data_IF_317820943043
#
_entry.id   IF_317820943043
#
_cell.length_a   1.000
_cell.length_b   1.000
_cell.length_c   1.000
_cell.angle_alpha   90.00
_cell.angle_beta   90.00
_cell.angle_gamma   90.00
#
_symmetry.space_group_name_H-M   'P 1'
#
loop_
_entity.id
_entity.type
_entity.pdbx_description
1 polymer ?
#
# COMPACT_ATOMS: atom_id res chain seq x y z
N UNK A 1 17.49 -36.93 -11.84
CA UNK A 1 16.85 -35.79 -11.40
C UNK A 1 15.28 -34.96 -12.03
N UNK A 2 14.38 -34.82 -12.24
CA UNK A 2 14.13 -33.79 -13.52
C UNK A 2 14.21 -32.34 -13.01
N UNK A 3 14.03 -31.92 -13.97
CA UNK A 3 14.31 -30.06 -13.84
C UNK A 3 13.32 -29.50 -13.40
N UNK A 4 12.85 -28.72 -12.10
CA UNK A 4 11.71 -28.31 -11.60
C UNK A 4 10.89 -27.31 -13.41
N UNK A 5 9.85 -27.16 -13.30
CA UNK A 5 9.04 -26.61 -14.23
C UNK A 5 9.82 -25.14 -14.48
N UNK A 6 9.38 -24.04 -15.38
CA UNK A 6 9.98 -22.97 -14.64
C UNK A 6 8.32 -22.12 -14.08
N UNK A 7 7.18 -22.25 -14.28
CA UNK A 7 6.24 -21.96 -13.77
C UNK A 7 5.87 -22.36 -12.66
N UNK A 8 6.88 -23.53 -11.95
CA UNK A 8 6.42 -23.73 -10.49
C UNK A 8 7.51 -23.22 -9.62
N UNK A 9 8.30 -22.87 -10.72
CA UNK A 9 9.72 -21.70 -9.75
C UNK A 9 8.99 -20.08 -9.78
N UNK A 10 8.56 -19.44 -11.05
CA UNK A 10 7.65 -18.45 -10.96
C UNK A 10 6.67 -18.54 -9.50
N UNK A 11 6.40 -19.15 -9.92
CA UNK A 11 4.82 -19.61 -8.93
C UNK A 11 5.38 -19.33 -7.17
N UNK A 12 6.51 -20.25 -6.97
CA UNK A 12 7.40 -20.43 -5.73
C UNK A 12 7.34 -18.84 -5.19
N UNK A 13 8.08 -18.51 -6.23
CA UNK A 13 8.81 -16.87 -5.99
C UNK A 13 7.67 -16.19 -5.71
N UNK A 14 6.41 -16.08 -5.99
CA UNK A 14 5.60 -15.20 -5.88
C UNK A 14 4.89 -15.73 -4.54
N UNK A 15 4.56 -16.58 -4.27
CA UNK A 15 4.02 -17.36 -3.16
C UNK A 15 5.18 -17.20 -1.77
N UNK A 16 6.15 -16.72 -2.14
CA UNK A 16 7.36 -16.50 -1.04
C UNK A 16 7.41 -15.24 -0.74
N UNK A 17 6.91 -13.97 -1.77
CA UNK A 17 6.99 -13.01 -1.87
C UNK A 17 5.38 -12.42 -1.38
N UNK A 18 4.45 -13.31 -1.66
CA UNK A 18 3.19 -13.05 -0.72
C UNK A 18 3.25 -13.43 0.75
N UNK A 19 3.84 -14.52 0.81
CA UNK A 19 4.68 -14.78 2.49
C UNK A 19 5.16 -13.92 3.10
N UNK A 20 6.08 -13.26 2.29
CA UNK A 20 6.79 -12.12 3.51
C UNK A 20 5.68 -10.85 3.72
N UNK A 21 5.38 -10.44 2.57
CA UNK A 21 4.72 -9.35 2.76
C UNK A 21 3.16 -9.65 3.83
N UNK A 22 2.55 -10.33 3.52
CA UNK A 22 1.73 -11.07 4.89
C UNK A 22 2.00 -11.17 6.49
N UNK A 23 3.76 -11.54 6.01
CA UNK A 23 4.38 -11.64 7.49
C UNK A 23 4.63 -10.41 7.48
N UNK A 24 4.96 -9.47 6.93
CA UNK A 24 5.23 -8.08 7.53
C UNK A 24 3.98 -7.12 7.54
N UNK A 25 2.69 -7.72 7.29
CA UNK A 25 1.33 -7.12 7.85
C UNK A 25 1.30 -7.60 9.37
N UNK A 26 1.77 -8.97 9.36
CA UNK A 26 0.68 -9.75 10.95
C UNK A 26 1.82 -9.49 12.05
N UNK A 27 3.26 -9.23 11.62
CA UNK A 27 4.36 -9.13 12.13
C UNK A 27 4.53 -7.45 12.52
N UNK A 28 4.64 -6.77 13.10
CA UNK A 28 5.35 -5.24 13.34
C UNK A 28 4.28 -4.39 12.22
N UNK A 29 3.35 -4.87 11.59
CA UNK A 29 2.57 -3.69 10.91
C UNK A 29 3.37 -2.67 10.12
N UNK A 30 4.31 -3.37 9.68
CA UNK A 30 5.58 -2.65 8.71
C UNK A 30 6.02 -1.80 9.37
N UNK A 31 6.07 -1.56 10.44
CA UNK A 31 6.68 -0.04 11.39
C UNK A 31 7.52 0.10 12.13
N UNK A 32 8.11 -1.04 12.76
CA UNK A 32 9.14 -1.16 13.85
C UNK A 32 10.36 -1.29 12.74
N UNK A 33 11.45 -0.79 13.20
CA UNK A 33 13.21 -0.75 12.72
C UNK A 33 13.03 -2.03 12.21
N UNK A 34 13.42 -2.79 12.49
CA UNK A 34 13.28 -4.48 12.55
C UNK A 34 12.28 -5.07 11.44
N UNK A 35 11.26 -4.77 11.93
CA UNK A 35 10.45 -5.53 10.30
C UNK A 35 10.86 -4.92 8.93
N UNK A 36 10.92 -3.18 8.95
CA UNK A 36 11.35 -2.45 7.69
C UNK A 36 12.76 -3.34 6.96
N UNK A 37 13.80 -3.64 8.35
CA UNK A 37 15.19 -4.18 7.74
C UNK A 37 14.99 -5.51 7.33
N UNK A 38 14.32 -6.31 7.70
CA UNK A 38 13.64 -7.67 7.91
C UNK A 38 13.17 -7.59 6.28
N UNK A 39 12.25 -6.59 5.90
CA UNK A 39 11.37 -6.75 4.73
C UNK A 39 12.52 -6.62 3.25
N UNK A 40 13.64 -5.09 3.84
CA UNK A 40 14.31 -4.65 2.71
C UNK A 40 15.17 -6.02 2.38
N UNK A 41 15.80 -6.58 3.30
CA UNK A 41 16.22 -7.90 3.56
C UNK A 41 15.81 -9.46 2.39
N UNK A 42 14.55 -9.48 2.74
CA UNK A 42 13.65 -10.62 2.15
C UNK A 42 13.61 -10.35 0.66
N UNK A 43 13.75 -8.77 0.31
CA UNK A 43 12.93 -8.70 -0.93
C UNK A 43 14.33 -8.57 -1.54
N UNK A 44 15.73 -8.41 -0.95
CA UNK A 44 16.91 -8.69 -1.90
C UNK A 44 17.06 -9.96 -2.16
N UNK A 45 16.67 -10.73 -1.28
CA UNK A 45 17.19 -12.69 -0.86
C UNK A 45 16.48 -13.38 -2.15
N UNK A 46 15.01 -12.56 -2.44
CA UNK A 46 14.13 -12.75 -3.42
C UNK A 46 14.20 -12.26 -4.59
N UNK A 47 15.05 -11.47 -5.07
CA UNK A 47 15.50 -10.66 -6.28
C UNK A 47 16.80 -11.83 -6.59
N UNK A 48 17.86 -11.94 -5.77
CA UNK A 48 18.76 -12.80 -6.03
C UNK A 48 18.31 -14.14 -6.36
N UNK A 49 17.34 -14.63 -5.21
CA UNK A 49 16.96 -16.03 -5.79
C UNK A 49 16.40 -16.45 -7.15
N UNK A 50 15.54 -14.89 -8.02
CA UNK A 50 15.01 -14.82 -9.20
C UNK A 50 15.97 -14.75 -9.84
N UNK A 51 17.85 -14.29 -9.66
CA UNK A 51 18.26 -14.44 -10.37
C UNK A 51 18.82 -16.20 -10.85
N UNK A 52 18.83 -16.67 -9.80
CA UNK A 52 19.48 -17.83 -10.07
C UNK A 52 18.11 -18.94 -10.68
N UNK A 53 17.48 -18.94 -10.10
CA UNK A 53 15.90 -19.67 -10.60
C UNK A 53 15.53 -19.39 -11.65
N UNK A 54 14.99 -18.06 -12.75
CA UNK A 54 14.43 -18.05 -13.58
C UNK A 54 15.52 -17.51 -15.18
N UNK A 55 14.94 -18.50 -15.74
CA UNK A 55 15.77 -18.57 -16.99
C UNK A 55 16.03 -17.17 -17.49
N UNK A 56 16.34 -15.99 -18.51
CA UNK A 56 16.70 -15.39 -19.73
C UNK A 56 17.20 -13.92 -18.55
N UNK A 57 17.41 -13.20 -19.46
CA UNK A 57 17.58 -11.90 -18.80
C UNK A 57 16.58 -10.92 -18.49
N UNK A 58 16.97 -10.36 -17.42
CA UNK A 58 15.96 -8.97 -17.13
C UNK A 58 16.01 -8.07 -17.40
N UNK A 59 14.90 -8.16 -18.67
CA UNK A 59 14.65 -6.50 -19.44
C UNK A 59 14.11 -5.75 -18.63
N UNK A 60 14.54 -4.43 -18.57
CA UNK A 60 14.04 -3.02 -18.27
C UNK A 60 14.62 -2.16 -19.05
N UNK A 61 13.06 -1.24 -19.33
CA UNK A 61 12.93 -0.09 -20.36
C UNK A 61 14.13 0.87 -19.98
N UNK A 62 14.72 1.18 -20.69
CA UNK A 62 15.90 2.63 -20.50
C UNK A 62 14.83 3.62 -19.58
N UNK A 63 13.67 3.99 -19.46
CA UNK A 63 13.28 5.01 -18.34
C UNK A 63 13.03 4.71 -17.35
N UNK A 64 12.68 3.22 -17.32
CA UNK A 64 12.92 2.68 -15.87
C UNK A 64 14.01 2.61 -15.44
N UNK A 65 15.20 2.30 -16.09
CA UNK A 65 16.89 1.86 -15.47
C UNK A 65 17.00 3.69 -14.90
N UNK A 66 16.86 4.55 -15.75
CA UNK A 66 16.97 6.36 -15.49
C UNK A 66 16.56 6.46 -14.40
N UNK A 67 15.15 6.09 -14.01
CA UNK A 67 14.59 5.91 -12.96
C UNK A 67 14.74 5.59 -11.54
N UNK A 68 15.65 4.56 -11.52
CA UNK A 68 16.15 3.48 -10.70
C UNK A 68 17.47 3.82 -10.47
N UNK A 69 18.22 4.40 -10.97
CA UNK A 69 19.37 5.42 -11.34
C UNK A 69 19.24 6.38 -10.55
N UNK A 70 18.77 7.40 -11.03
CA UNK A 70 17.95 8.48 -9.96
C UNK A 70 17.60 8.45 -8.39
N UNK A 71 16.68 7.37 -8.78
CA UNK A 71 16.18 6.68 -6.95
C UNK A 71 17.52 6.61 -5.90
N UNK A 72 18.56 6.13 -6.75
CA UNK A 72 19.67 5.18 -6.31
C UNK A 72 20.42 6.43 -5.62
N UNK A 73 20.65 6.84 -6.94
CA UNK A 73 21.48 8.08 -6.61
C UNK A 73 20.81 9.25 -5.34
N UNK A 74 19.78 9.42 -5.66
CA UNK A 74 19.33 10.03 -4.52
C UNK A 74 19.18 9.62 -3.35
N UNK A 75 18.77 8.74 -2.84
CA UNK A 75 19.03 7.74 -1.78
C UNK A 75 20.63 7.55 -1.37
N UNK A 76 21.85 7.89 -2.53
CA UNK A 76 23.06 7.47 -2.06
C UNK A 76 23.61 8.98 -1.39
N UNK A 77 22.98 9.91 -2.07
CA UNK A 77 23.29 11.07 -1.33
C UNK A 77 22.47 11.84 -0.09
N UNK A 78 21.77 11.16 0.06
CA UNK A 78 20.96 11.49 1.42
C UNK A 78 22.02 10.85 2.60
N UNK A 79 22.24 9.56 2.43
CA UNK A 79 22.83 8.76 3.19
C UNK A 79 24.36 8.55 3.19
N UNK A 80 24.93 9.45 2.45
CA UNK A 80 26.45 9.82 2.08
C UNK A 80 26.53 11.10 3.09
N UNK A 81 27.82 10.80 4.14
CA UNK A 81 28.00 11.16 5.22
C UNK A 81 29.01 12.71 4.65
N UNK A 82 29.18 14.07 5.22
CA UNK A 82 29.45 15.11 5.11
C UNK A 82 29.40 15.97 3.52
N UNK A 83 28.01 15.67 3.04
CA UNK A 83 27.31 16.05 2.33
C UNK A 83 26.46 17.33 2.87
N UNK A 84 26.16 17.59 4.06
CA UNK A 84 25.53 18.77 4.69
C UNK A 84 25.35 20.09 4.64
N UNK A 85 26.75 20.02 3.85
CA UNK A 85 26.53 21.39 2.56
C UNK A 85 25.21 21.56 1.44
N UNK A 86 24.84 20.60 1.06
CA UNK A 86 23.91 20.33 0.18
C UNK A 86 22.26 20.51 0.72
N UNK A 87 22.66 20.64 2.35
CA UNK A 87 21.51 20.85 3.07
C UNK A 87 21.82 21.41 4.47
N UNK A 88 21.88 22.68 4.43
CA UNK A 88 22.73 23.43 5.35
C UNK A 88 21.54 23.41 6.45
N UNK A 89 20.10 23.82 6.16
CA UNK A 89 19.04 23.78 7.46
C UNK A 89 19.18 22.63 8.16
N UNK A 90 19.35 21.61 7.69
CA UNK A 90 18.61 20.32 8.31
C UNK A 90 20.15 19.99 9.30
N UNK A 91 21.57 20.74 8.57
CA UNK A 91 22.96 20.21 9.16
C UNK A 91 22.85 21.12 10.09
N UNK A 92 22.24 22.21 10.21
CA UNK A 92 22.22 23.30 11.28
C UNK A 92 21.36 22.86 12.32
N UNK A 93 20.60 22.32 11.74
CA UNK A 93 19.29 21.70 13.22
C UNK A 93 20.31 20.03 14.12
N UNK A 94 20.53 19.29 12.93
CA UNK A 94 21.31 18.01 13.10
C UNK A 94 22.72 19.03 14.48
N UNK A 95 23.18 19.78 14.52
CA UNK A 95 24.63 20.89 14.78
C UNK A 95 24.15 21.49 16.26
N UNK A 96 22.76 21.50 16.16
CA UNK A 96 21.98 22.40 17.46
C UNK A 96 21.52 21.06 18.36
N UNK A 97 21.15 19.74 17.71
CA UNK A 97 20.93 18.83 19.19
C UNK A 97 21.96 17.92 19.02
N UNK A 98 23.00 18.56 18.99
CA UNK A 98 24.52 17.57 19.41
C UNK A 98 24.51 16.34 18.35
N UNK A 99 23.83 16.33 17.29
CA UNK A 99 23.94 14.95 16.42
C UNK A 99 25.37 15.70 15.41
N UNK A 100 26.16 16.48 15.38
CA UNK A 100 27.47 16.74 14.78
C UNK A 100 28.44 15.79 14.36
N UNK A 101 28.47 15.40 13.12
CA UNK A 101 29.36 14.52 12.48
C UNK A 101 28.90 13.68 11.35
N UNK A 102 29.64 12.58 11.14
CA UNK A 102 29.59 11.57 10.07
C UNK A 102 28.20 11.01 9.44
N UNK A 103 27.44 11.79 9.86
CA UNK A 103 25.75 11.58 9.55
C UNK A 103 25.01 11.31 8.73
N UNK A 104 23.90 10.97 8.38
CA UNK A 104 23.66 11.22 6.57
C UNK A 104 23.45 12.39 6.90
N UNK A 105 22.77 13.59 5.87
CA UNK A 105 22.90 14.77 5.41
C UNK A 105 21.36 15.28 6.31
N UNK A 106 21.07 14.48 6.54
CA UNK A 106 19.35 14.91 7.23
C UNK A 106 19.29 15.02 9.20
N UNK A 107 18.69 15.78 9.31
CA UNK A 107 18.14 16.28 10.92
C UNK A 107 18.21 14.77 11.61
N UNK A 108 17.74 13.64 11.00
CA UNK A 108 17.61 12.10 11.86
C UNK A 108 17.93 11.39 10.92
N UNK A 109 19.38 10.87 10.92
CA UNK A 109 19.78 9.62 10.89
C UNK A 109 18.87 8.44 10.55
N UNK A 110 18.50 8.11 11.70
CA UNK A 110 17.72 6.96 11.95
C UNK A 110 16.57 7.01 10.71
N UNK A 111 15.80 8.27 10.85
CA UNK A 111 14.48 7.84 9.99
C UNK A 111 14.84 7.78 8.61
N UNK A 112 15.92 8.57 7.81
CA UNK A 112 16.08 8.78 6.86
C UNK A 112 16.68 7.56 6.36
N UNK A 113 17.69 6.53 6.96
CA UNK A 113 17.91 5.16 6.93
C UNK A 113 17.16 4.32 6.90
N UNK A 114 15.87 4.39 8.06
CA UNK A 114 14.56 3.87 8.18
C UNK A 114 13.55 4.11 6.23
N UNK A 115 13.70 5.24 6.24
CA UNK A 115 12.78 5.34 5.06
C UNK A 115 13.80 5.13 3.68
N UNK A 116 14.90 5.23 3.21
CA UNK A 116 15.32 4.63 2.45
C UNK A 116 15.79 2.88 2.30
N UNK A 117 15.43 2.72 3.49
CA UNK A 117 15.35 0.85 3.47
C UNK A 117 13.94 0.60 2.82
N UNK A 118 13.01 1.54 2.88
CA UNK A 118 11.21 0.71 2.83
C UNK A 118 11.38 1.42 1.45
N UNK A 119 11.89 2.70 0.82
CA UNK A 119 11.55 2.92 -0.17
C UNK A 119 12.16 1.10 -1.36
N UNK A 120 13.67 1.10 -0.43
CA UNK A 120 14.45 -0.14 -1.58
C UNK A 120 13.71 -1.24 -1.21
N UNK A 121 13.49 -1.62 -0.43
CA UNK A 121 12.14 -2.45 -0.72
C UNK A 121 11.33 -2.56 -1.24
N UNK A 122 10.08 -1.07 -1.44
CA UNK A 122 9.17 -1.00 -2.53
C UNK A 122 9.85 -1.06 -3.76
N UNK A 123 10.97 -0.42 -4.09
CA UNK A 123 11.71 -0.64 -5.76
C UNK A 123 11.93 -1.97 -5.71
N UNK A 124 12.57 -2.92 -4.97
CA UNK A 124 12.81 -4.39 -5.22
C UNK A 124 11.50 -5.10 -4.83
N UNK A 125 10.67 -5.07 -4.14
CA UNK A 125 9.39 -5.60 -4.67
C UNK A 125 8.74 -5.73 -6.05
N UNK A 126 8.34 -4.12 -6.50
CA UNK A 126 8.36 -3.78 -7.71
C UNK A 126 9.19 -4.46 -8.88
N UNK A 127 10.58 -4.43 -8.63
CA UNK A 127 11.76 -5.36 -10.01
C UNK A 127 11.13 -6.65 -9.81
N UNK A 128 10.90 -7.58 -8.64
CA UNK A 128 10.51 -8.74 -8.40
C UNK A 128 9.29 -8.97 -9.51
N UNK A 129 8.32 -8.31 -8.66
CA UNK A 129 6.95 -8.50 -9.88
C UNK A 129 7.03 -8.09 -11.56
N UNK A 130 7.55 -7.37 -11.82
CA UNK A 130 8.00 -7.41 -13.30
C UNK A 130 9.04 -8.52 -13.65
N UNK A 131 10.17 -8.91 -12.89
CA UNK A 131 10.86 -9.55 -13.44
C UNK A 131 10.12 -11.23 -13.55
N UNK A 132 8.81 -11.11 -12.43
CA UNK A 132 8.18 -12.52 -12.36
C UNK A 132 7.14 -12.83 -13.49
N UNK A 133 6.13 -11.44 -13.79
CA UNK A 133 5.76 -11.06 -14.98
C UNK A 133 6.31 -11.58 -16.34
N UNK A 134 7.67 -11.16 -16.65
CA UNK A 134 8.35 -11.50 -17.87
C UNK A 134 8.63 -12.94 -17.75
N UNK A 135 9.01 -13.66 -16.33
CA UNK A 135 9.10 -15.38 -16.35
C UNK A 135 7.84 -15.95 -16.27
N UNK A 136 6.44 -15.18 -17.31
CA UNK A 136 5.19 -16.04 -17.06
C UNK A 136 4.49 -16.10 -16.02
N UNK A 137 4.40 -14.87 -14.73
CA UNK A 137 3.59 -15.20 -13.78
C UNK A 137 2.09 -14.55 -14.29
N UNK A 138 1.07 -15.46 -14.04
CA UNK A 138 -0.24 -14.81 -14.52
C UNK A 138 -0.69 -13.54 -13.70
N UNK A 139 -1.11 -12.86 -14.30
CA UNK A 139 -1.63 -11.57 -14.04
C UNK A 139 -2.88 -12.27 -13.01
N UNK A 140 -3.75 -12.66 -13.24
CA UNK A 140 -5.18 -13.17 -12.63
C UNK A 140 -4.62 -13.99 -11.26
N UNK A 141 -3.67 -14.80 -11.58
CA UNK A 141 -3.36 -15.62 -9.84
C UNK A 141 -2.59 -14.50 -9.11
N UNK A 142 -1.78 -13.27 -9.87
CA UNK A 142 -1.24 -12.29 -8.91
C UNK A 142 -2.13 -11.53 -8.32
N UNK A 143 -2.84 -11.08 -8.87
CA UNK A 143 -3.91 -9.94 -8.39
C UNK A 143 -4.99 -10.87 -7.48
N UNK A 144 -5.56 -11.84 -7.60
CA UNK A 144 -6.48 -12.94 -6.78
C UNK A 144 -5.03 -13.15 -5.41
N UNK A 145 -3.95 -13.76 -5.32
CA UNK A 145 -3.31 -13.47 -4.13
C UNK A 145 -2.83 -12.00 -3.27
N UNK A 146 -3.12 -10.89 -3.73
CA UNK A 146 -3.02 -9.75 -3.44
C UNK A 146 -4.37 -9.41 -2.50
N UNK A 147 -5.32 -9.81 -3.60
CA UNK A 147 -6.57 -9.62 -3.04
C UNK A 147 -7.33 -10.66 -1.97
N UNK A 148 -6.38 -11.90 -1.87
CA UNK A 148 -6.78 -13.01 -0.69
C UNK A 148 -6.15 -12.12 0.43
N UNK A 149 -4.99 -11.90 0.72
CA UNK A 149 -4.29 -11.36 1.59
C UNK A 149 -4.85 -10.15 2.22
N UNK A 150 -5.41 -9.03 1.41
CA UNK A 150 -6.24 -8.09 1.84
C UNK A 150 -7.21 -8.46 2.70
N UNK A 151 -7.93 -9.39 1.83
CA UNK A 151 -9.04 -10.20 2.38
C UNK A 151 -9.16 -10.61 3.90
N UNK A 152 -8.27 -11.20 4.19
CA UNK A 152 -8.02 -12.17 5.68
C UNK A 152 -7.73 -10.61 6.35
N UNK A 153 -6.59 -9.63 5.71
CA UNK A 153 -6.78 -7.97 6.89
C UNK A 153 -7.87 -7.50 7.27
N UNK A 154 -8.85 -7.75 6.19
CA UNK A 154 -10.24 -6.58 6.29
C UNK A 154 -11.19 -7.68 7.00
N UNK A 155 -11.21 -9.11 7.43
CA UNK A 155 -11.50 -9.94 7.88
C UNK A 155 -11.32 -9.96 9.45
N UNK A 156 -10.03 -9.56 9.61
CA UNK A 156 -9.71 -9.27 10.73
C UNK A 156 -9.87 -7.76 11.58
N UNK A 157 -10.04 -7.22 10.41
CA UNK A 157 -9.80 -5.72 11.21
C UNK A 157 -11.44 -5.93 11.33
N UNK A 158 -12.46 -6.66 10.43
CA UNK A 158 -14.20 -6.70 10.90
C UNK A 158 -14.46 -7.21 12.11
N UNK A 159 -13.67 -8.17 12.40
CA UNK A 159 -14.02 -9.30 13.83
C UNK A 159 -13.20 -8.23 14.60
N UNK A 160 -11.73 -7.74 14.59
CA UNK A 160 -11.72 -6.48 15.83
C UNK A 160 -12.36 -5.93 15.99
N UNK A 161 -13.33 -4.96 15.27
CA UNK A 161 -14.29 -3.77 15.80
C UNK A 161 -15.23 -4.96 16.19
N UNK A 162 -15.92 -6.19 15.81
CA UNK A 162 -17.42 -6.58 16.11
C UNK A 162 -16.89 -7.19 17.63
N UNK A 163 -15.87 -7.94 18.26
CA UNK A 163 -15.34 -8.43 19.36
C UNK A 163 -14.78 -7.41 20.35
N UNK A 164 -14.15 -5.88 19.64
CA UNK A 164 -13.89 -5.19 20.79
C UNK A 164 -12.51 -5.48 21.26
N UNK A 165 -11.63 -6.22 20.62
CA UNK A 165 -9.86 -6.44 20.58
C UNK A 165 -9.47 -5.41 21.12
N UNK A 166 -9.29 -5.31 22.96
CA UNK A 166 -8.13 -4.54 23.22
C UNK A 166 -7.21 -4.78 22.38
N UNK A 167 -6.45 -5.49 22.11
CA UNK A 167 -5.12 -5.61 21.61
C UNK A 167 -4.86 -6.05 20.45
N UNK A 168 -3.61 -5.68 19.72
CA UNK A 168 -3.08 -5.59 18.41
C UNK A 168 -2.18 -6.73 18.39
N UNK A 169 -1.99 -7.76 17.94
CA UNK A 169 -1.57 -9.03 17.61
C UNK A 169 0.11 -7.78 17.96
N UNK A 170 1.07 -8.48 18.93
CA UNK A 170 2.46 -7.23 19.09
C UNK A 170 2.42 -6.21 19.44
N UNK A 171 1.85 -5.97 19.48
CA UNK A 171 1.14 -4.33 19.87
C UNK A 171 1.11 -3.96 21.05
N UNK A 172 0.24 -4.45 21.78
CA UNK A 172 -0.29 -4.95 22.81
C UNK A 172 -1.56 -4.00 22.87
N UNK A 173 -2.06 -3.14 23.78
CA UNK A 173 -3.48 -2.59 23.86
C UNK A 173 -3.28 -1.02 22.80
N UNK A 174 -4.71 -1.74 22.36
CA UNK A 174 -5.32 0.11 21.26
C UNK A 174 -5.39 1.11 21.61
N UNK A 175 -4.91 2.25 21.62
CA UNK A 175 -5.84 3.45 22.05
C UNK A 175 -6.88 3.33 21.54
N UNK A 176 -7.45 3.35 20.84
CA UNK A 176 -8.81 3.66 20.14
C UNK A 176 -10.00 2.06 20.11
N UNK A 177 -10.85 2.18 20.93
CA UNK A 177 -11.62 0.92 20.44
C UNK A 177 -13.10 1.08 19.28
N UNK A 178 -13.17 2.48 18.99
CA UNK A 178 -14.12 2.52 18.12
C UNK A 178 -13.65 2.87 16.37
N UNK A 179 -12.77 2.54 16.41
CA UNK A 179 -12.21 2.30 14.90
C UNK A 179 -11.56 0.98 14.89
N UNK A 180 -11.40 0.50 13.89
CA UNK A 180 -10.35 -0.76 13.38
C UNK A 180 -8.95 -0.48 12.80
N UNK A 181 -7.97 -0.83 12.84
CA UNK A 181 -7.01 -0.85 12.55
C UNK A 181 -6.44 -2.04 11.55
N UNK A 182 -6.99 -3.21 11.78
CA UNK A 182 -6.81 -4.65 11.41
C UNK A 182 -5.47 -5.13 12.35
N UNK A 183 -4.17 -5.73 11.49
CA UNK A 183 -3.07 -5.75 12.12
C UNK A 183 -1.87 -4.13 11.88
N UNK A 184 -2.69 -3.69 11.30
CA UNK A 184 -1.79 -2.47 11.44
C UNK A 184 -1.94 -1.28 12.47
N UNK A 185 -1.04 -0.72 12.82
CA UNK A 185 -0.99 0.44 14.57
C UNK A 185 -1.84 1.44 13.95
N UNK A 186 -1.89 2.18 12.68
CA UNK A 186 -2.63 3.47 12.34
C UNK A 186 -3.96 2.63 11.47
N UNK A 187 -5.06 3.14 11.76
CA UNK A 187 -6.09 3.94 11.01
C UNK A 187 -6.19 3.87 9.93
N UNK A 188 -5.63 5.05 9.89
CA UNK A 188 -5.15 5.51 8.22
C UNK A 188 -4.04 4.58 7.25
N UNK A 189 -2.88 3.90 7.38
CA UNK A 189 -2.48 3.30 6.72
C UNK A 189 -3.32 1.93 6.60
N UNK A 190 -3.77 1.34 7.29
CA UNK A 190 -4.82 0.16 7.00
C UNK A 190 -6.31 0.83 6.33
N UNK A 191 -6.68 2.07 6.13
CA UNK A 191 -7.66 2.32 5.46
C UNK A 191 -7.03 2.54 4.07
N UNK A 192 -6.03 3.17 3.83
CA UNK A 192 -5.19 3.30 2.53
C UNK A 192 -4.96 1.80 1.82
N UNK A 193 -4.80 1.00 2.79
CA UNK A 193 -4.30 -0.33 1.65
C UNK A 193 -5.47 -0.38 1.58
N UNK A 194 -6.63 -0.75 2.33
CA UNK A 194 -7.94 -1.16 2.33
C UNK A 194 -8.65 0.11 0.58
N UNK A 195 -8.57 0.81 1.02
CA UNK A 195 -8.81 1.50 -0.79
C UNK A 195 -8.08 1.07 -1.80
N UNK A 196 -6.65 0.43 -1.86
CA UNK A 196 -6.03 -0.15 -2.71
C UNK A 196 -7.04 -1.49 -2.98
N UNK A 197 -7.40 -2.05 -2.16
CA UNK A 197 -7.59 -3.41 -2.73
C UNK A 197 -9.47 -3.19 -3.11
N UNK A 198 -10.34 -1.95 -2.75
CA UNK A 198 -11.27 -1.33 -3.17
C UNK A 198 -11.13 -1.10 -4.82
N UNK A 199 -9.99 -0.24 -5.13
CA UNK A 199 -9.62 0.02 -6.38
C UNK A 199 -9.44 -1.51 -7.15
N UNK A 200 -8.87 -2.49 -6.64
CA UNK A 200 -8.17 -3.67 -7.64
C UNK A 200 -9.36 -4.51 -7.54
N UNK A 201 -9.50 -5.10 -6.38
CA UNK A 201 -11.17 -5.65 -6.76
C UNK A 201 -12.43 -5.21 -7.58
N UNK A 202 -12.87 -3.96 -7.67
CA UNK A 202 -13.62 -3.39 -8.36
C UNK A 202 -13.26 -3.38 -9.88
N UNK A 203 -12.06 -3.29 -10.07
CA UNK A 203 -11.53 -3.33 -11.32
C UNK A 203 -11.29 -4.59 -12.01
N UNK A 204 -10.50 -5.83 -11.14
CA UNK A 204 -10.92 -7.15 -11.35
C UNK A 204 -12.35 -7.59 -11.85
N UNK A 205 -13.40 -7.54 -10.88
CA UNK A 205 -14.74 -7.86 -10.84
C UNK A 205 -15.18 -7.21 -12.48
N UNK A 206 -15.24 -5.65 -12.41
CA UNK A 206 -15.30 -5.24 -13.95
C UNK A 206 -14.88 -5.45 -14.95
N UNK A 207 -13.57 -6.25 -15.11
CA UNK A 207 -13.04 -6.69 -16.18
C UNK A 207 -13.61 -8.22 -16.67
N UNK A 208 -14.04 -8.83 -15.45
CA UNK A 208 -14.66 -10.03 -15.61
C UNK A 208 -16.07 -10.50 -16.49
N UNK A 209 -17.01 -9.31 -16.09
CA UNK A 209 -18.55 -8.70 -16.42
C UNK A 209 -18.35 -8.22 -17.84
N UNK A 210 -17.17 -7.52 -17.85
CA UNK A 210 -17.31 -6.65 -20.06
C UNK A 210 -16.66 -7.90 -20.80
N UNK A 211 -16.13 -8.90 -20.51
CA UNK A 211 -15.31 -9.72 -21.39
C UNK A 211 -16.03 -10.82 -21.59
N UNK A 212 -17.32 -11.18 -20.31
CA UNK A 212 -18.02 -12.45 -21.10
C UNK A 212 -19.59 -11.76 -21.13
N UNK A 213 -19.80 -10.74 -20.87
CA UNK A 213 -20.58 -9.82 -21.89
C UNK A 213 -21.33 -10.22 -23.13
N UNK A 214 -19.87 -11.01 -24.28
CA UNK A 214 -20.26 -11.59 -25.19
C UNK A 214 -20.81 -12.66 -25.71
N UNK A 215 -20.62 -13.82 -24.63
CA UNK A 215 -20.87 -15.00 -24.83
C UNK A 215 -21.29 -16.17 -24.33
N UNK A 216 -21.86 -15.65 -23.28
CA UNK A 216 -22.58 -15.74 -21.98
C UNK A 216 -23.75 -15.76 -21.24
N UNK A 217 -24.57 -16.89 -20.85
CA UNK A 217 -25.97 -16.29 -20.85
C UNK A 217 -26.12 -15.54 -18.71
N UNK A 218 -26.58 -14.44 -18.54
CA UNK A 218 -26.86 -13.78 -17.78
C UNK A 218 -26.27 -13.72 -16.69
N UNK A 219 -26.79 -14.78 -16.22
CA UNK A 219 -26.61 -15.53 -14.58
C UNK A 219 -24.85 -16.42 -14.38
N UNK A 220 -24.53 -17.01 -15.88
CA UNK A 220 -22.89 -17.05 -15.38
C UNK A 220 -21.77 -15.95 -15.47
N UNK A 221 -22.27 -14.43 -15.53
CA UNK A 221 -21.93 -13.35 -15.81
C UNK A 221 -21.79 -12.92 -14.84
N UNK A 222 -22.92 -12.48 -14.00
CA UNK A 222 -23.05 -11.87 -12.26
C UNK A 222 -22.03 -12.92 -11.55
N UNK A 223 -21.99 -14.58 -11.60
CA UNK A 223 -21.41 -15.28 -10.62
C UNK A 223 -19.78 -15.14 -11.22
N UNK A 224 -19.42 -14.82 -12.11
CA UNK A 224 -18.00 -14.82 -12.46
C UNK A 224 -17.29 -13.73 -11.64
N UNK A 225 -17.47 -12.26 -11.69
CA UNK A 225 -17.37 -11.55 -10.82
C UNK A 225 -17.79 -11.03 -9.32
N UNK A 226 -18.76 -12.03 -8.70
CA UNK A 226 -19.35 -11.91 -7.75
C UNK A 226 -18.37 -12.39 -6.05
N UNK A 227 -17.67 -13.03 -6.20
CA UNK A 227 -16.56 -13.15 -5.48
C UNK A 227 -15.47 -11.74 -4.81
N UNK A 228 -15.19 -11.21 -6.26
CA UNK A 228 -14.55 -10.03 -6.35
C UNK A 228 -15.29 -8.45 -5.90
N UNK A 229 -16.86 -8.50 -6.46
CA UNK A 229 -17.84 -7.60 -5.69
C UNK A 229 -18.03 -7.50 -4.10
N UNK A 230 -17.90 -8.58 -3.91
CA UNK A 230 -18.05 -9.26 -2.40
C UNK A 230 -16.81 -8.54 -2.18
N UNK A 231 -15.58 -9.20 -2.24
CA UNK A 231 -14.35 -8.74 -1.39
C UNK A 231 -14.08 -7.23 -1.70
N UNK A 232 -14.52 -6.72 -2.56
CA UNK A 232 -14.73 -4.83 -2.69
C UNK A 232 -15.59 -4.20 -1.68
N UNK A 233 -16.98 -5.14 -1.42
CA UNK A 233 -17.68 -4.46 0.10
C UNK A 233 -17.04 -4.79 1.32
N UNK A 234 -16.64 -5.67 1.13
CA UNK A 234 -15.95 -6.13 2.57
C UNK A 234 -14.49 -5.08 2.90
N UNK A 235 -13.71 -4.42 1.48
CA UNK A 235 -12.86 -3.86 1.59
C UNK A 235 -13.48 -2.29 2.08
N UNK A 236 -14.58 -1.94 1.30
CA UNK A 236 -15.51 -0.42 1.74
C UNK A 236 -15.93 -0.53 3.30
N UNK A 237 -16.38 -1.62 3.54
CA UNK A 237 -16.83 -1.81 5.12
C UNK A 237 -15.67 -1.50 5.90
N UNK A 238 -14.44 -2.45 5.59
CA UNK A 238 -13.70 -2.11 6.29
C UNK A 238 -12.46 -0.61 6.88
N UNK A 239 -12.97 0.12 5.68
CA UNK A 239 -12.37 1.58 5.09
C UNK A 239 -13.97 2.26 6.13
N UNK A 240 -15.24 1.93 6.16
CA UNK A 240 -16.00 2.59 7.44
C UNK A 240 -15.80 2.70 8.60
N UNK A 241 -15.53 1.15 9.07
CA UNK A 241 -15.26 1.07 10.33
C UNK A 241 -14.25 1.28 10.46
N UNK A 242 -12.95 1.75 10.30
CA UNK A 242 -11.73 2.43 10.42
C UNK A 242 -11.65 4.19 10.22
N UNK A 243 -12.88 4.34 10.09
CA UNK A 243 -12.93 6.08 10.13
C UNK A 243 -12.32 7.02 9.97
N UNK A 244 -11.85 6.20 8.44
CA UNK A 244 -10.25 7.10 7.88
C UNK A 244 -10.95 7.89 6.74
N UNK A 245 -11.30 9.04 7.14
CA UNK A 245 -11.47 10.01 5.39
C UNK A 245 -10.59 10.07 4.49
N UNK A 246 -9.22 9.82 4.77
CA UNK A 246 -8.01 10.00 3.76
C UNK A 246 -7.98 8.94 3.26
N UNK A 247 -8.55 7.34 3.90
CA UNK A 247 -8.82 6.16 3.16
C UNK A 247 -10.18 5.75 2.35
N UNK A 248 -11.04 6.71 3.20
CA UNK A 248 -12.51 6.53 2.03
C UNK A 248 -12.01 7.88 0.60
N UNK A 249 -11.42 9.01 0.66
CA UNK A 249 -11.07 9.60 -0.06
C UNK A 249 -10.35 9.56 -1.06
N UNK A 250 -9.69 8.34 -0.74
CA UNK A 250 -8.37 7.35 -1.63
C UNK A 250 -9.19 6.27 -2.45
N UNK A 251 -9.96 5.45 -2.16
CA UNK A 251 -10.88 4.79 -2.34
C UNK A 251 -11.61 5.16 -3.81
N UNK A 252 -12.23 6.25 -3.23
CA UNK A 252 -13.50 6.97 -4.43
C UNK A 252 -12.15 7.64 -5.58
N UNK A 253 -10.92 8.30 -5.12
CA UNK A 253 -10.44 8.60 -6.12
C UNK A 253 -10.12 7.28 -7.15
N UNK A 254 -9.31 6.43 -6.14
CA UNK A 254 -9.13 4.48 -7.02
C UNK A 254 -10.43 4.35 -8.19
N UNK A 255 -11.53 4.20 -7.40
CA UNK A 255 -12.71 4.23 -8.29
C UNK A 255 -13.34 4.49 -9.45
N UNK A 256 -12.79 6.29 -9.05
CA UNK A 256 -13.17 7.90 -10.03
C UNK A 256 -11.72 6.77 -11.23
N UNK A 257 -10.53 6.75 -11.21
CA UNK A 257 -9.43 6.53 -11.89
C UNK A 257 -9.54 5.59 -12.74
N UNK A 258 -10.54 4.33 -12.24
CA UNK A 258 -10.51 3.23 -12.89
C UNK A 258 -11.59 3.52 -13.94
N UNK A 259 -12.85 4.17 -13.62
CA UNK A 259 -13.64 5.18 -14.45
C UNK A 259 -13.11 5.36 -15.72
N UNK A 260 -12.12 6.29 -15.73
CA UNK A 260 -11.25 6.93 -16.26
C UNK A 260 -10.60 6.36 -17.81
N UNK A 261 -9.52 5.11 -16.80
CA UNK A 261 -9.02 3.78 -17.45
C UNK A 261 -9.83 3.59 -18.74
N UNK A 262 -11.13 3.31 -18.41
CA UNK A 262 -12.06 2.47 -18.65
C UNK A 262 -13.14 3.16 -20.03
N UNK A 263 -12.95 4.37 -19.40
CA UNK A 263 -13.74 5.14 -20.49
C UNK A 263 -12.59 5.14 -22.20
N UNK A 264 -11.69 5.53 -22.38
CA UNK A 264 -10.54 5.08 -23.09
C UNK A 264 -10.97 3.84 -24.03
N UNK A 265 -11.59 2.74 -23.02
CA UNK A 265 -11.78 1.31 -23.71
C UNK A 265 -13.34 0.59 -24.47
N UNK A 266 -14.55 1.44 -23.48
CA UNK A 266 -15.71 1.53 -23.91
C UNK A 266 -16.72 2.68 -23.99
N UNK A 267 -17.18 3.17 -25.00
CA UNK A 267 -18.00 4.76 -25.16
C UNK A 267 -18.86 4.57 -24.41
N UNK A 268 -19.50 4.20 -22.82
CA UNK A 268 -20.60 4.29 -22.21
C UNK A 268 -20.42 3.80 -20.51
N UNK A 269 -19.12 3.36 -20.19
CA UNK A 269 -18.21 3.65 -18.98
C UNK A 269 -18.80 4.81 -18.19
N UNK A 270 -18.51 5.82 -18.44
CA UNK A 270 -18.88 7.37 -18.09
C UNK A 270 -19.50 7.89 -17.30
N UNK A 271 -20.73 6.64 -17.50
CA UNK A 271 -22.55 7.21 -16.56
C UNK A 271 -21.96 6.48 -15.42
N UNK A 272 -21.63 5.56 -15.63
CA UNK A 272 -21.42 4.38 -14.38
C UNK A 272 -20.50 4.92 -13.56
N UNK A 273 -19.24 5.32 -13.86
CA UNK A 273 -17.98 5.81 -13.59
C UNK A 273 -18.43 7.57 -12.60
N UNK A 274 -19.34 7.85 -13.31
CA UNK A 274 -20.49 9.00 -12.80
C UNK A 274 -20.87 8.71 -11.47
N UNK A 275 -21.77 7.86 -12.04
CA UNK A 275 -22.73 7.30 -10.69
C UNK A 275 -22.27 6.60 -9.30
N UNK A 276 -20.93 6.18 -9.63
CA UNK A 276 -20.16 5.33 -8.29
C UNK A 276 -19.85 6.67 -7.99
N UNK A 277 -19.29 7.53 -8.48
CA UNK A 277 -18.48 8.96 -7.69
C UNK A 277 -19.90 9.63 -6.70
N UNK A 278 -20.56 9.64 -6.78
CA UNK A 278 -22.02 10.43 -6.35
C UNK A 278 -22.40 9.43 -5.97
N UNK A 279 -22.05 8.25 -5.36
CA UNK A 279 -22.68 7.74 -4.11
C UNK A 279 -21.73 7.55 -3.59
N UNK A 280 -20.26 7.48 -3.77
CA UNK A 280 -19.24 7.05 -3.14
C UNK A 280 -18.84 8.71 -2.40
N UNK A 281 -19.50 9.59 -3.08
CA UNK A 281 -19.04 11.02 -2.11
C UNK A 281 -20.15 11.40 -1.49
N UNK A 282 -21.01 10.75 -1.50
CA UNK A 282 -22.38 10.86 0.03
C UNK A 282 -21.64 10.10 1.03
N UNK A 283 -21.50 8.93 1.01
CA UNK A 283 -20.65 8.25 1.76
C UNK A 283 -19.78 8.67 2.48
N UNK A 284 -18.74 9.75 1.83
CA UNK A 284 -17.91 10.21 2.30
C UNK A 284 -18.45 11.35 2.96
N UNK A 285 -19.34 12.31 2.32
CA UNK A 285 -19.86 13.42 3.40
C UNK A 285 -20.64 12.65 4.35
N UNK A 286 -21.20 11.77 4.73
CA UNK A 286 -22.01 11.31 5.57
C UNK A 286 -21.34 10.67 7.02
N UNK A 287 -19.86 10.02 6.23
CA UNK A 287 -19.11 9.15 7.35
C UNK A 287 -17.84 10.60 7.45
N UNK A 288 -17.86 12.02 7.00
CA UNK A 288 -16.99 13.25 7.76
C UNK A 288 -18.18 13.74 8.66
N UNK A 289 -18.32 13.46 9.80
CA UNK A 289 -18.70 13.98 10.73
C UNK A 289 -17.74 15.09 11.45
N UNK A 290 -17.63 16.14 10.99
CA UNK A 290 -16.59 17.72 10.81
C UNK A 290 -16.68 17.72 12.16
N UNK A 291 -17.49 17.66 13.15
CA UNK A 291 -17.29 18.00 14.67
C UNK A 291 -16.00 17.83 15.05
N UNK A 292 -15.51 16.68 15.21
CA UNK A 292 -14.36 16.49 16.19
C UNK A 292 -13.10 17.36 15.31
N UNK A 293 -13.17 17.55 13.98
CA UNK A 293 -11.78 18.57 13.30
C UNK A 293 -12.13 20.02 14.31
N UNK A 294 -13.70 20.63 13.84
CA UNK A 294 -13.83 21.59 14.50
C UNK A 294 -13.90 21.38 15.64
N UNK A 295 -13.99 20.59 16.73
CA UNK A 295 -13.66 20.88 18.08
C UNK A 295 -12.11 21.15 18.37
N UNK A 296 -11.27 20.42 17.53
CA UNK A 296 -10.10 20.15 17.78
C UNK A 296 -9.27 21.95 17.77
N UNK A 297 -9.98 22.20 16.47
CA UNK A 297 -9.86 24.13 15.97
C UNK A 297 -10.19 24.99 16.66
N UNK A 298 -11.12 24.66 17.49
CA UNK A 298 -11.93 25.90 18.50
C UNK A 298 -11.64 25.23 19.76
N UNK A 299 -10.68 23.95 20.11
CA UNK A 299 -9.66 24.15 21.69
C UNK A 299 -8.72 24.20 21.43
N UNK A 300 -7.62 24.42 19.87
CA UNK A 300 -6.69 25.10 20.03
C UNK A 300 -6.90 26.54 20.42
N UNK A 301 -6.30 26.94 21.69
CA UNK A 301 -6.17 28.44 22.22
C UNK A 301 -5.77 29.44 21.30
N UNK A 302 -6.12 30.60 21.23
CA UNK A 302 -5.43 31.06 20.35
C UNK A 302 -4.09 31.57 21.30
N UNK A 303 -3.77 31.44 22.53
CA UNK A 303 -1.89 31.49 23.12
C UNK A 303 -1.45 30.06 22.92
N UNK A 304 -1.42 29.09 22.25
CA UNK A 304 -0.73 27.74 21.49
C UNK A 304 -0.51 28.41 20.45
N UNK A 305 -1.20 29.33 19.44
CA UNK A 305 -0.38 29.75 18.51
C UNK A 305 0.76 30.55 18.55
N UNK A 306 0.08 31.48 19.51
CA UNK A 306 1.35 32.54 19.55
C UNK A 306 2.74 31.89 20.35
N UNK A 307 2.10 30.82 20.76
CA UNK A 307 3.81 30.51 21.48
C UNK A 307 4.62 29.39 20.30
N UNK A 308 3.92 29.16 19.27
CA UNK A 308 4.83 28.28 18.56
C UNK A 308 5.89 29.43 17.61
N UNK A 309 6.78 29.65 18.61
CA UNK A 309 8.05 30.25 18.20
C UNK A 309 9.18 29.67 17.10
N UNK A 310 8.38 28.06 16.48
CA UNK A 310 9.50 27.94 15.63
C UNK A 310 8.80 28.52 13.99
N UNK A 311 9.74 29.86 14.11
CA UNK A 311 10.13 30.35 13.27
C UNK A 311 11.59 30.97 13.36
#
# INVERSE_FOLDING_TARGET
MGSIPVSSRVTGLWLAFIACWAASLGVYGAVSPGAVAAAAASMALLNVAALFLLPGPFLLARPALAFLAGLALLLALHLTPGLGFLFPWTSALRASHGAAGAGPGTADAFLTVRQAAQVAAYALAALLALRLSQAGLRRSFAVTSILAVLALEATYAVAQFGFRWESLPFYGKRLDLESTSGTLVNRNNFAGLMAMGVALAAGAAWGKWSTRRRDTGKIAILESGLSLALATALFAAAIVLARSRGGALAAIAGIVALAFVWQRRTRGAAVAGAAALVVASGVTIWAANAEPLIQRFEDMEASDLSQDTRV
#
